data_IF_377351056482
#
_entry.id   IF_377351056482
#
_cell.length_a   1.000
_cell.length_b   1.000
_cell.length_c   1.000
_cell.angle_alpha   90.00
_cell.angle_beta   90.00
_cell.angle_gamma   90.00
#
_symmetry.space_group_name_H-M   'P 1'
#
loop_
_entity.id
_entity.type
_entity.pdbx_description
1 polymer ?
#
# COMPACT_ATOMS: atom_id res chain seq x y z
N UNK A 1 22.97 -0.20 8.82
CA UNK A 1 20.88 -0.14 9.45
C UNK A 1 20.50 -0.91 8.53
N UNK A 2 20.55 -2.24 8.69
CA UNK A 2 19.74 -2.98 8.10
C UNK A 2 18.53 -3.73 8.46
N UNK A 3 17.45 -2.99 8.85
CA UNK A 3 16.34 -3.28 9.00
C UNK A 3 16.52 -5.13 8.67
N UNK A 4 15.92 -5.84 9.68
CA UNK A 4 15.74 -7.20 9.18
C UNK A 4 13.94 -7.62 8.67
N UNK A 5 13.78 -7.99 8.09
CA UNK A 5 12.49 -8.07 7.80
C UNK A 5 11.73 -9.30 7.97
N UNK A 6 11.94 -9.29 9.23
CA UNK A 6 11.45 -10.18 9.51
C UNK A 6 11.03 -10.37 11.51
N UNK A 7 10.55 -9.36 11.35
CA UNK A 7 9.57 -9.37 12.70
C UNK A 7 8.76 -10.54 13.31
N UNK A 8 8.79 -10.53 14.42
CA UNK A 8 7.87 -11.74 14.70
C UNK A 8 6.27 -11.89 15.28
N UNK A 9 5.24 -12.37 14.34
CA UNK A 9 3.99 -11.67 14.49
C UNK A 9 3.10 -11.73 15.44
N UNK A 10 3.68 -12.66 16.37
CA UNK A 10 2.83 -13.28 17.31
C UNK A 10 3.61 -12.84 18.95
N UNK A 11 2.25 -12.44 19.78
CA UNK A 11 2.51 -12.40 21.24
C UNK A 11 2.39 -13.58 21.87
N UNK A 12 2.91 -13.39 22.94
CA UNK A 12 2.59 -14.68 24.27
C UNK A 12 0.98 -13.77 24.73
N UNK A 13 0.75 -13.04 24.64
CA UNK A 13 -0.57 -12.55 24.58
C UNK A 13 -1.43 -12.75 23.93
N UNK A 14 -0.99 -13.21 22.35
CA UNK A 14 -2.05 -13.53 21.55
C UNK A 14 -2.08 -14.91 21.51
N UNK A 15 -1.00 -15.46 21.99
CA UNK A 15 -0.98 -17.53 21.93
C UNK A 15 -1.94 -17.42 22.95
N UNK A 16 -1.86 -16.89 24.26
CA UNK A 16 -2.96 -17.31 25.40
C UNK A 16 -4.43 -17.26 24.87
N UNK A 17 -5.19 -16.24 23.65
CA UNK A 17 -6.19 -16.26 23.21
C UNK A 17 -6.68 -17.04 22.20
N UNK A 18 -5.51 -18.26 21.70
CA UNK A 18 -5.74 -19.24 21.58
C UNK A 18 -6.63 -20.42 21.88
N UNK A 19 -7.81 -20.42 22.19
CA UNK A 19 -8.81 -20.97 22.57
C UNK A 19 -8.37 -22.90 22.09
N UNK A 20 -8.13 -23.05 21.58
CA UNK A 20 -8.07 -24.41 21.16
C UNK A 20 -6.52 -25.14 21.90
N UNK A 21 -5.73 -24.18 22.75
CA UNK A 21 -4.83 -24.38 23.50
C UNK A 21 -5.03 -24.57 24.92
N UNK A 22 -5.88 -23.63 25.02
CA UNK A 22 -6.54 -23.54 26.69
C UNK A 22 -5.81 -22.93 27.56
N UNK A 23 -4.45 -22.15 27.10
CA UNK A 23 -3.37 -22.05 27.96
C UNK A 23 -4.02 -21.43 29.41
N UNK A 24 -3.05 -21.80 30.04
CA UNK A 24 -3.39 -20.60 31.81
C UNK A 24 -1.80 -20.06 32.03
N UNK A 25 -1.86 -18.51 31.88
CA UNK A 25 -0.84 -17.85 33.04
C UNK A 25 -0.52 -18.47 33.81
N UNK A 26 0.59 -18.42 34.43
CA UNK A 26 0.61 -18.64 35.99
C UNK A 26 1.93 -18.08 36.63
N UNK A 27 2.98 -17.81 35.68
CA UNK A 27 3.67 -16.62 36.45
C UNK A 27 4.32 -15.67 35.14
N UNK A 28 5.37 -14.25 35.27
CA UNK A 28 5.24 -13.85 34.62
C UNK A 28 4.73 -12.85 33.71
N UNK A 29 3.74 -12.32 33.87
CA UNK A 29 2.74 -11.50 33.14
C UNK A 29 3.07 -10.66 32.35
N UNK A 30 4.53 -9.85 32.93
CA UNK A 30 4.88 -8.50 32.39
C UNK A 30 6.05 -8.90 31.03
N UNK A 31 5.67 -10.20 30.58
CA UNK A 31 6.63 -10.89 29.38
C UNK A 31 5.67 -11.54 28.07
N UNK A 32 4.16 -10.72 28.62
CA UNK A 32 2.98 -11.16 27.92
C UNK A 32 3.25 -10.44 26.52
N UNK A 33 3.81 -9.41 25.85
CA UNK A 33 4.01 -8.40 24.75
C UNK A 33 5.30 -8.91 23.84
N UNK A 34 5.98 -10.28 24.82
CA UNK A 34 7.27 -10.60 24.02
C UNK A 34 6.86 -11.46 22.78
N UNK A 35 7.56 -11.29 21.11
CA UNK A 35 7.34 -11.87 20.55
C UNK A 35 7.38 -13.38 20.02
N UNK A 36 7.23 -13.77 19.84
CA UNK A 36 6.59 -15.62 19.49
C UNK A 36 6.91 -16.08 17.85
N UNK A 37 7.95 -16.99 17.57
CA UNK A 37 7.91 -17.32 16.14
C UNK A 37 8.19 -18.60 16.01
N UNK A 38 8.40 -19.39 16.88
CA UNK A 38 8.67 -21.21 16.80
C UNK A 38 7.80 -22.05 18.17
N UNK A 39 7.37 -23.05 18.11
CA UNK A 39 7.43 -24.39 19.46
C UNK A 39 8.90 -24.89 19.55
N UNK A 40 9.49 -25.18 20.52
CA UNK A 40 10.63 -26.06 20.87
C UNK A 40 10.05 -26.85 22.17
N UNK A 41 9.65 -28.39 21.83
CA UNK A 41 10.04 -29.38 22.86
C UNK A 41 11.22 -29.71 23.22
N UNK A 42 11.74 -30.21 24.13
CA UNK A 42 12.87 -30.45 25.24
C UNK A 42 12.47 -30.86 26.73
N UNK A 43 13.42 -32.14 26.83
CA UNK A 43 13.37 -32.41 28.44
C UNK A 43 14.81 -32.15 28.91
N UNK A 44 15.71 -31.23 28.04
CA UNK A 44 17.06 -30.86 28.73
C UNK A 44 16.75 -29.51 29.63
N UNK A 45 18.04 -30.38 30.60
CA UNK A 45 17.95 -29.06 32.07
C UNK A 45 18.44 -27.78 31.87
N UNK A 46 19.12 -27.61 30.16
CA UNK A 46 19.84 -26.68 30.27
C UNK A 46 19.41 -26.36 28.07
N UNK A 47 18.18 -26.18 27.80
CA UNK A 47 17.93 -25.96 26.48
C UNK A 47 18.79 -24.49 25.55
N UNK A 48 19.09 -23.86 26.75
CA UNK A 48 19.54 -22.64 26.10
C UNK A 48 20.62 -22.51 24.93
N UNK A 49 21.57 -23.50 24.79
CA UNK A 49 22.58 -23.69 23.54
C UNK A 49 21.87 -24.16 22.33
N UNK A 50 20.29 -24.45 22.37
CA UNK A 50 20.01 -24.82 21.29
C UNK A 50 18.66 -24.35 20.31
N UNK A 51 18.63 -22.72 21.32
CA UNK A 51 18.03 -22.15 21.08
C UNK A 51 18.12 -21.05 20.03
N UNK A 52 17.14 -20.31 19.66
CA UNK A 52 18.00 -18.81 18.80
C UNK A 52 16.95 -17.96 18.64
N UNK A 53 15.96 -17.49 19.73
CA UNK A 53 15.56 -16.44 20.13
C UNK A 53 13.89 -16.62 20.12
N UNK A 54 12.77 -15.80 20.66
CA UNK A 54 12.07 -15.80 20.47
C UNK A 54 10.50 -17.31 20.25
N UNK A 55 11.45 -18.34 20.39
CA UNK A 55 10.74 -19.26 20.90
C UNK A 55 9.51 -19.70 22.20
N UNK A 56 8.41 -20.21 22.36
CA UNK A 56 8.36 -21.14 23.46
C UNK A 56 8.56 -22.15 23.77
N UNK A 57 8.84 -22.72 24.86
CA UNK A 57 9.79 -23.78 25.07
C UNK A 57 8.83 -24.73 26.03
N UNK A 58 8.57 -25.68 25.33
CA UNK A 58 7.73 -27.00 25.63
C UNK A 58 8.66 -27.40 26.24
N UNK A 59 8.03 -28.12 27.65
CA UNK A 59 8.37 -29.29 28.79
C UNK A 59 7.53 -29.96 29.37
N UNK A 60 7.29 -31.04 29.81
CA UNK A 60 6.37 -31.83 31.03
C UNK A 60 7.28 -31.67 32.37
N UNK A 61 8.35 -31.33 32.35
CA UNK A 61 9.45 -31.11 33.34
C UNK A 61 10.10 -32.31 33.82
N UNK A 62 10.34 -33.59 33.12
CA UNK A 62 10.62 -34.53 33.78
C UNK A 62 11.72 -34.37 34.00
N UNK A 63 12.61 -33.46 33.85
CA UNK A 63 13.90 -33.61 34.24
C UNK A 63 14.33 -32.09 35.52
N UNK A 64 13.05 -31.26 36.13
CA UNK A 64 12.90 -30.63 37.14
C UNK A 64 12.40 -30.95 38.86
N UNK A 65 12.74 -31.76 39.12
CA UNK A 65 12.68 -32.62 40.00
C UNK A 65 12.93 -31.96 41.13
N UNK A 66 13.70 -30.79 41.59
CA UNK A 66 14.78 -30.25 42.56
C UNK A 66 14.59 -28.57 42.39
N UNK A 67 13.94 -28.12 43.49
CA UNK A 67 14.56 -26.78 43.22
C UNK A 67 15.09 -25.46 42.61
N UNK A 68 16.72 -26.52 42.68
CA UNK A 68 17.40 -25.97 41.90
C UNK A 68 17.69 -25.66 40.15
N UNK A 69 16.97 -26.71 39.52
CA UNK A 69 17.09 -27.30 38.53
C UNK A 69 15.73 -26.28 37.73
N UNK A 70 14.60 -26.50 38.52
CA UNK A 70 13.47 -25.33 38.32
C UNK A 70 13.88 -23.75 37.61
N UNK A 71 15.06 -23.07 38.67
CA UNK A 71 16.03 -22.39 38.42
C UNK A 71 16.74 -22.19 37.56
N UNK A 72 17.48 -23.03 37.39
CA UNK A 72 18.35 -23.19 36.06
C UNK A 72 18.05 -23.60 34.76
N UNK A 73 16.67 -23.92 34.95
CA UNK A 73 16.35 -24.21 33.33
C UNK A 73 15.44 -22.78 32.98
N UNK A 74 14.89 -22.03 34.20
CA UNK A 74 14.00 -21.00 33.42
C UNK A 74 15.27 -19.68 33.24
N UNK A 75 16.13 -20.03 33.84
CA UNK A 75 17.74 -18.96 33.46
C UNK A 75 18.15 -19.34 32.00
N UNK A 76 18.34 -20.27 31.84
CA UNK A 76 19.00 -20.99 30.90
C UNK A 76 17.99 -20.79 29.37
N UNK A 77 16.86 -20.74 29.55
CA UNK A 77 15.26 -20.49 28.17
C UNK A 77 15.31 -18.71 28.32
N UNK A 78 15.17 -18.29 29.41
CA UNK A 78 15.91 -16.41 29.45
C UNK A 78 17.27 -16.31 28.81
N UNK A 79 18.55 -16.98 29.00
CA UNK A 79 19.53 -16.50 28.23
C UNK A 79 19.75 -17.08 26.84
N UNK A 80 18.72 -18.35 26.24
CA UNK A 80 18.61 -18.66 25.20
C UNK A 80 17.44 -17.30 24.14
N UNK A 81 17.39 -16.62 25.17
CA UNK A 81 16.09 -15.55 24.48
C UNK A 81 14.98 -16.16 23.93
N UNK A 82 14.04 -16.97 24.75
CA UNK A 82 13.13 -17.64 24.64
C UNK A 82 12.01 -16.46 25.42
N UNK A 83 11.06 -16.88 25.01
CA UNK A 83 9.61 -15.58 25.21
C UNK A 83 9.02 -16.53 25.78
N UNK A 84 8.26 -17.32 26.08
CA UNK A 84 7.73 -17.92 27.06
C UNK A 84 8.10 -19.56 27.35
N UNK A 85 7.72 -20.18 28.35
CA UNK A 85 7.52 -21.40 28.64
C UNK A 85 6.29 -22.08 28.70
N UNK A 86 6.15 -23.24 27.88
CA UNK A 86 4.70 -23.83 28.02
C UNK A 86 5.04 -25.26 28.87
N UNK A 87 4.61 -25.67 30.07
CA UNK A 87 4.89 -26.20 31.23
C UNK A 87 3.34 -27.94 30.89
N UNK A 88 3.78 -28.32 30.31
CA UNK A 88 2.94 -30.07 30.43
C UNK A 88 2.52 -30.40 31.34
N UNK A 89 1.10 -30.29 32.09
CA UNK A 89 0.74 -30.57 33.10
C UNK A 89 -0.27 -31.72 32.98
N UNK A 90 -0.52 -32.66 33.99
CA UNK A 90 -1.61 -34.20 34.16
C UNK A 90 -0.51 -35.44 34.14
N UNK A 91 1.55 -35.36 33.50
CA UNK A 91 1.66 -36.43 32.95
C UNK A 91 2.75 -36.57 34.38
N UNK A 92 3.47 -35.48 34.70
CA UNK A 92 4.71 -35.63 35.61
C UNK A 92 4.36 -34.55 37.11
N UNK A 93 3.40 -33.45 36.93
CA UNK A 93 2.67 -32.92 37.98
C UNK A 93 1.45 -32.57 37.34
N UNK A 94 1.03 -32.00 38.74
CA UNK A 94 -0.57 -32.15 38.53
C UNK A 94 -0.44 -30.12 37.88
N UNK A 95 0.28 -29.47 38.13
CA UNK A 95 0.48 -28.27 38.44
C UNK A 95 1.54 -28.03 38.18
N UNK A 96 2.15 -26.71 37.42
CA UNK A 96 3.76 -26.22 37.25
C UNK A 96 4.14 -25.89 38.79
N UNK A 97 5.38 -26.85 38.70
CA UNK A 97 6.38 -26.54 40.07
C UNK A 97 6.60 -25.05 40.61
N UNK A 98 6.07 -24.72 41.82
CA UNK A 98 5.79 -23.15 42.82
C UNK A 98 7.18 -22.41 42.30
N UNK A 99 8.70 -23.51 42.48
CA UNK A 99 9.57 -22.89 42.46
C UNK A 99 10.03 -22.81 41.05
N UNK A 100 9.39 -23.30 39.69
CA UNK A 100 9.39 -22.69 38.55
C UNK A 100 8.53 -21.55 38.34
N UNK A 101 7.33 -21.16 38.81
CA UNK A 101 6.75 -19.78 38.81
C UNK A 101 7.51 -19.00 39.52
N UNK A 102 8.04 -19.45 40.50
CA UNK A 102 9.21 -18.00 41.42
C UNK A 102 10.08 -17.43 40.28
N UNK A 103 10.86 -18.91 40.01
CA UNK A 103 12.03 -18.33 38.96
C UNK A 103 11.41 -17.60 37.50
N UNK A 104 10.25 -17.78 37.44
CA UNK A 104 9.66 -17.17 36.03
C UNK A 104 9.20 -15.74 36.04
N UNK A 105 8.44 -15.59 37.17
CA UNK A 105 8.56 -14.56 37.99
C UNK A 105 9.60 -13.67 38.02
N UNK A 106 10.21 -13.76 38.70
CA UNK A 106 11.81 -12.68 38.94
C UNK A 106 12.18 -12.45 37.44
N UNK A 107 12.10 -13.83 36.38
CA UNK A 107 12.81 -13.29 35.41
C UNK A 107 11.93 -12.16 33.92
N UNK A 108 10.35 -12.21 35.06
CA UNK A 108 9.38 -11.82 33.43
C UNK A 108 9.46 -12.52 32.80
N UNK A 109 9.73 -14.04 32.48
CA UNK A 109 9.78 -15.01 31.57
C UNK A 109 7.95 -15.56 31.80
N UNK A 110 7.04 -15.37 30.76
CA UNK A 110 5.81 -16.10 30.90
C UNK A 110 5.70 -17.37 31.13
N UNK A 111 5.47 -17.72 31.96
CA UNK A 111 5.04 -19.15 32.07
C UNK A 111 3.35 -19.59 31.97
N UNK A 112 2.95 -20.62 31.23
CA UNK A 112 1.54 -21.16 30.69
C UNK A 112 1.82 -22.16 30.98
N UNK A 113 0.68 -23.26 31.40
CA UNK A 113 0.34 -24.39 31.89
C UNK A 113 -0.14 -24.85 30.81
N UNK A 114 0.45 -26.28 30.09
CA UNK A 114 -0.80 -26.68 29.09
C UNK A 114 -1.11 -27.87 29.58
N UNK A 115 -2.82 -28.14 29.31
CA UNK A 115 -3.41 -29.13 29.97
C UNK A 115 -2.73 -30.75 28.69
N UNK A 116 -2.89 -31.52 29.46
CA UNK A 116 -2.44 -32.89 29.43
C UNK A 116 -3.38 -33.38 27.56
N UNK A 117 -4.46 -32.69 27.54
CA UNK A 117 -5.40 -33.26 26.32
C UNK A 117 -4.76 -32.29 24.75
N UNK A 118 -3.84 -31.60 25.08
CA UNK A 118 -2.82 -30.55 24.20
C UNK A 118 -1.69 -30.94 24.04
N UNK A 119 -1.76 -31.76 22.96
CA UNK A 119 -0.37 -32.54 22.37
C UNK A 119 1.07 -31.09 21.63
N UNK A 120 2.17 -31.08 21.95
CA UNK A 120 2.81 -30.14 22.14
C UNK A 120 3.30 -29.78 20.08
N UNK A 121 3.02 -31.20 19.64
CA UNK A 121 2.75 -31.05 18.02
C UNK A 121 1.99 -30.16 17.86
N UNK A 122 1.18 -29.53 18.55
CA UNK A 122 -0.47 -28.50 17.50
C UNK A 122 0.54 -27.29 17.95
N UNK A 123 1.27 -26.71 18.92
CA UNK A 123 1.92 -25.88 18.61
C UNK A 123 3.14 -25.59 17.36
N UNK A 124 4.03 -27.00 17.07
CA UNK A 124 5.12 -26.21 16.24
C UNK A 124 4.19 -26.00 14.70
N UNK A 125 3.11 -26.81 14.88
CA UNK A 125 1.75 -26.87 13.60
C UNK A 125 1.25 -25.71 13.62
N UNK A 126 1.13 -24.82 14.84
CA UNK A 126 0.55 -23.20 14.71
C UNK A 126 1.38 -22.28 14.10
N UNK A 127 2.49 -22.90 14.58
CA UNK A 127 3.54 -21.63 14.26
C UNK A 127 3.95 -21.98 12.76
N UNK A 128 4.18 -23.07 12.32
CA UNK A 128 4.45 -23.31 10.85
C UNK A 128 3.43 -23.24 9.73
N UNK A 129 2.03 -23.22 10.08
CA UNK A 129 1.03 -22.88 9.31
C UNK A 129 0.39 -21.31 8.77
N UNK A 130 1.08 -20.50 10.48
CA UNK A 130 0.98 -19.10 10.37
C UNK A 130 2.65 -18.67 9.64
N UNK A 131 3.78 -19.48 9.58
CA UNK A 131 5.02 -19.09 8.89
C UNK A 131 4.50 -19.28 7.44
N UNK A 132 3.94 -20.19 6.68
CA UNK A 132 3.11 -20.82 5.55
C UNK A 132 2.88 -19.38 4.89
N UNK A 133 1.60 -19.36 5.90
CA UNK A 133 0.52 -18.38 5.27
C UNK A 133 1.04 -17.17 4.92
N UNK A 134 1.79 -16.40 5.30
CA UNK A 134 2.44 -14.79 5.00
C UNK A 134 3.33 -15.22 3.76
N UNK A 135 4.12 -16.04 3.51
CA UNK A 135 4.57 -16.63 2.29
C UNK A 135 3.68 -16.83 1.05
N UNK A 136 2.97 -17.62 1.33
CA UNK A 136 1.88 -18.44 0.61
C UNK A 136 1.44 -16.92 0.46
N UNK A 137 0.62 -16.28 1.14
CA UNK A 137 -0.20 -15.01 0.58
C UNK A 137 0.42 -14.13 -0.21
N UNK A 138 2.05 -13.96 0.25
CA UNK A 138 2.60 -12.84 -0.99
C UNK A 138 2.73 -13.33 -2.21
N UNK A 139 3.35 -14.67 -2.06
CA UNK A 139 3.29 -15.63 -3.13
C UNK A 139 1.96 -15.41 -4.40
N UNK A 140 1.10 -15.33 -3.87
CA UNK A 140 -0.30 -15.43 -3.79
C UNK A 140 -1.16 -13.88 -4.51
N UNK A 141 -0.30 -12.40 -3.83
CA UNK A 141 -0.51 -11.29 -4.53
C UNK A 141 0.13 -11.30 -5.37
N UNK A 142 1.24 -11.80 -5.75
CA UNK A 142 2.30 -11.32 -6.50
C UNK A 142 1.91 -11.99 -7.90
N UNK A 143 1.51 -13.45 -7.60
CA UNK A 143 0.82 -13.86 -8.63
C UNK A 143 -0.15 -13.18 -9.39
N UNK A 144 -1.40 -12.68 -8.35
CA UNK A 144 -2.41 -11.78 -8.68
C UNK A 144 -1.95 -10.74 -9.31
N UNK A 145 -1.27 -9.87 -9.09
CA UNK A 145 -0.38 -8.63 -9.44
C UNK A 145 0.04 -8.80 -10.62
N UNK A 146 0.62 -10.18 -11.46
CA UNK A 146 1.19 -10.52 -12.55
C UNK A 146 -0.03 -10.84 -13.61
N UNK A 147 -1.27 -11.95 -13.36
CA UNK A 147 -2.55 -11.92 -13.54
C UNK A 147 -3.50 -10.49 -13.81
N UNK A 148 -3.11 -9.25 -13.18
CA UNK A 148 -3.39 -8.60 -13.36
C UNK A 148 -2.91 -7.40 -14.39
N UNK A 149 -1.51 -7.44 -14.49
CA UNK A 149 -0.78 -6.70 -15.24
C UNK A 149 -1.31 -6.78 -17.03
N UNK A 150 -1.52 -8.88 -16.61
CA UNK A 150 -1.02 -9.26 -18.40
C UNK A 150 -2.98 -8.83 -18.66
N UNK A 151 -4.00 -8.86 -17.49
CA UNK A 151 -5.10 -8.33 -18.13
C UNK A 151 -5.08 -6.74 -18.47
N UNK A 152 -4.37 -6.07 -18.18
CA UNK A 152 -4.30 -4.50 -18.45
C UNK A 152 -3.47 -4.17 -19.60
N UNK A 153 -2.63 -5.22 -19.92
CA UNK A 153 -1.55 -5.43 -21.41
C UNK A 153 -2.49 -5.65 -22.80
N UNK A 154 -3.81 -6.55 -22.08
CA UNK A 154 -4.77 -7.28 -23.17
C UNK A 154 -3.88 -8.80 -23.87
N UNK A 155 -2.63 -8.95 -22.93
CA UNK A 155 -2.53 -10.23 -23.34
C UNK A 155 -3.53 -11.67 -22.42
N UNK A 156 -4.36 -11.54 -21.23
CA UNK A 156 -4.75 -12.01 -20.65
C UNK A 156 -6.46 -11.33 -20.51
N UNK A 157 -7.14 -12.70 -20.45
CA UNK A 157 -8.79 -11.91 -20.24
C UNK A 157 -8.74 -11.83 -18.87
N UNK A 158 -9.94 -11.17 -18.69
CA UNK A 158 -10.66 -10.91 -16.95
C UNK A 158 -11.20 -11.65 -16.46
N UNK A 159 -11.43 -12.52 -17.09
CA UNK A 159 -12.23 -14.38 -17.10
C UNK A 159 -11.08 -15.30 -16.17
N UNK A 160 -9.71 -14.94 -16.18
CA UNK A 160 -9.26 -15.87 -15.50
C UNK A 160 -8.32 -15.35 -13.82
N UNK A 161 -9.47 -14.14 -13.63
CA UNK A 161 -9.89 -13.56 -12.08
C UNK A 161 -11.07 -14.00 -11.58
N UNK A 162 -11.86 -14.65 -12.47
CA UNK A 162 -13.36 -14.95 -11.80
C UNK A 162 -13.26 -15.60 -10.37
N UNK A 163 -12.42 -17.00 -10.45
CA UNK A 163 -12.55 -17.83 -8.98
C UNK A 163 -12.16 -17.00 -7.95
N UNK A 164 -11.14 -16.26 -8.24
CA UNK A 164 -10.67 -15.30 -7.10
C UNK A 164 -11.54 -14.26 -6.62
N UNK A 165 -12.94 -13.55 -7.80
CA UNK A 165 -13.64 -12.59 -7.54
C UNK A 165 -14.82 -12.95 -6.66
N UNK A 166 -15.38 -14.76 -7.08
CA UNK A 166 -15.98 -15.09 -6.69
C UNK A 166 -15.76 -15.78 -4.76
N UNK A 167 -14.58 -15.90 -4.95
CA UNK A 167 -13.51 -16.62 -3.26
C UNK A 167 -14.22 -15.12 -2.17
N UNK A 168 -14.17 -13.99 -2.86
CA UNK A 168 -13.52 -12.81 -2.28
C UNK A 168 -15.08 -12.72 -2.08
N UNK A 169 -16.10 -13.17 -2.82
CA UNK A 169 -17.73 -12.50 -2.38
C UNK A 169 -18.03 -10.85 -3.38
N UNK A 170 -17.08 -11.12 -4.42
CA UNK A 170 -17.69 -9.86 -4.80
C UNK A 170 -18.79 -9.66 -6.06
N UNK A 171 -19.25 -9.02 -5.82
CA UNK A 171 -20.30 -8.41 -6.81
C UNK A 171 -19.52 -8.58 -8.83
N UNK A 172 -19.76 -9.52 -9.35
CA UNK A 172 -18.92 -9.46 -10.82
C UNK A 172 -19.49 -8.07 -11.70
N UNK A 173 -20.80 -7.54 -11.41
CA UNK A 173 -21.41 -6.80 -12.11
C UNK A 173 -20.91 -5.09 -12.08
N UNK A 174 -20.39 -5.01 -10.83
CA UNK A 174 -20.04 -3.84 -9.91
C UNK A 174 -18.53 -3.93 -9.62
N UNK A 175 -17.49 -4.21 -10.01
CA UNK A 175 -16.18 -4.29 -9.96
C UNK A 175 -15.73 -2.59 -10.37
N UNK A 176 -14.61 -2.75 -9.37
CA UNK A 176 -13.45 -1.36 -9.67
C UNK A 176 -12.10 -1.84 -9.04
N UNK A 177 -11.28 -1.27 -9.76
CA UNK A 177 -9.66 -1.09 -9.39
C UNK A 177 -9.51 0.11 -8.44
N UNK A 178 -8.86 -0.13 -7.39
CA UNK A 178 -8.28 0.62 -6.90
C UNK A 178 -6.58 0.25 -6.83
N UNK A 179 -5.70 1.07 -7.19
CA UNK A 179 -3.94 1.33 -7.40
C UNK A 179 -3.57 2.12 -6.02
N UNK A 180 -2.65 1.85 -5.93
CA UNK A 180 -2.01 2.27 -4.49
C UNK A 180 -0.26 2.17 -3.89
N UNK A 181 0.02 2.66 -3.55
CA UNK A 181 1.57 2.56 -3.35
C UNK A 181 2.01 1.86 -2.27
N UNK A 182 2.01 0.75 -2.34
CA UNK A 182 2.16 -0.30 -1.53
C UNK A 182 0.86 -0.80 -0.34
N UNK A 183 0.54 -2.07 0.13
CA UNK A 183 -0.19 -2.59 1.06
C UNK A 183 0.38 -3.51 2.08
N UNK A 184 0.51 -3.00 3.15
CA UNK A 184 0.95 -3.97 4.55
C UNK A 184 -0.39 -4.53 5.06
N UNK A 185 -1.50 -3.80 4.58
CA UNK A 185 -2.61 -4.45 5.45
C UNK A 185 -3.85 -5.59 4.87
N UNK A 186 -4.19 -6.75 5.41
CA UNK A 186 -5.35 -7.10 4.92
C UNK A 186 -6.10 -5.81 4.40
N UNK A 187 -6.57 -6.01 2.94
CA UNK A 187 -7.84 -5.13 2.52
C UNK A 187 -9.19 -5.81 1.87
N UNK A 188 -10.24 -5.67 1.98
CA UNK A 188 -11.34 -6.54 1.30
C UNK A 188 -11.45 -6.57 -0.06
N UNK A 189 -10.82 -7.44 -0.60
CA UNK A 189 -11.52 -7.55 -1.86
C UNK A 189 -10.24 -8.76 -2.55
N UNK A 190 -9.92 -8.43 -3.61
CA UNK A 190 -8.72 -9.20 -4.36
C UNK A 190 -7.68 -8.37 -4.92
N UNK A 191 -6.85 -8.70 -4.34
CA UNK A 191 -5.42 -7.96 -3.97
C UNK A 191 -3.94 -8.35 -4.55
N UNK A 192 -3.38 -7.76 -5.44
CA UNK A 192 -2.54 -7.94 -6.41
C UNK A 192 -1.23 -6.79 -6.53
N UNK A 193 -0.29 -7.37 -6.13
CA UNK A 193 0.97 -6.19 -6.06
C UNK A 193 1.64 -6.80 -7.20
N UNK A 194 2.10 -5.53 -7.58
CA UNK A 194 2.94 -5.54 -9.11
C UNK A 194 4.12 -4.15 -9.14
N UNK A 195 5.20 -5.18 -8.22
CA UNK A 195 6.70 -4.42 -7.79
C UNK A 195 6.23 -3.28 -6.55
N UNK A 196 6.07 -2.16 -6.60
CA UNK A 196 5.65 -1.02 -5.46
C UNK A 196 4.32 -1.04 -5.53
N UNK A 197 3.76 -1.09 -6.31
CA UNK A 197 1.80 -1.15 -6.99
C UNK A 197 0.94 -2.17 -6.67
N UNK A 198 0.50 -1.33 -5.28
CA UNK A 198 -0.77 -2.64 -4.73
C UNK A 198 -2.33 -2.12 -5.94
N UNK A 199 -2.69 -3.62 -6.34
CA UNK A 199 -3.92 -3.60 -7.43
C UNK A 199 -5.15 -3.62 -6.55
N UNK A 200 -5.95 -3.58 -5.98
CA UNK A 200 -7.06 -4.14 -5.48
C UNK A 200 -8.33 -4.28 -6.32
N UNK A 201 -8.91 -5.47 -6.57
CA UNK A 201 -10.48 -5.31 -6.92
C UNK A 201 -11.66 -5.39 -6.17
N UNK A 202 -12.60 -4.54 -5.98
CA UNK A 202 -13.38 -4.56 -4.96
C UNK A 202 -14.75 -4.01 -5.61
N UNK A 203 -15.70 -4.00 -4.96
CA UNK A 203 -17.18 -3.21 -5.05
C UNK A 203 -17.29 -1.84 -4.43
N UNK A 204 -16.36 -1.44 -3.70
CA UNK A 204 -16.34 -0.12 -2.59
C UNK A 204 -15.04 0.99 -3.47
N UNK A 205 -15.23 2.11 -3.99
CA UNK A 205 -14.30 2.90 -4.23
C UNK A 205 -13.66 3.97 -3.18
N UNK A 206 -14.14 3.27 -1.85
CA UNK A 206 -13.12 3.90 -0.69
C UNK A 206 -12.08 3.79 -1.05
N UNK A 207 -10.92 4.30 -0.82
CA UNK A 207 -9.64 4.23 -0.57
C UNK A 207 -9.11 4.27 0.88
N UNK A 208 -8.42 3.43 0.84
CA UNK A 208 -7.63 2.71 2.42
C UNK A 208 -5.73 3.25 2.37
N UNK A 209 -5.77 4.53 1.50
CA UNK A 209 -4.21 4.80 1.61
C UNK A 209 -4.54 6.17 0.50
N UNK A 210 -3.60 7.07 0.71
CA UNK A 210 -2.81 8.04 -0.02
C UNK A 210 -0.99 7.93 -0.17
N UNK A 211 -1.16 8.37 -1.85
CA UNK A 211 -1.81 8.57 -2.87
C UNK A 211 -2.70 6.89 -3.16
N UNK A 212 -3.86 7.74 -4.32
CA UNK A 212 -4.43 6.26 -4.66
C UNK A 212 -5.02 6.33 -5.94
N UNK A 213 -5.06 5.84 -7.04
CA UNK A 213 -5.87 6.08 -8.34
C UNK A 213 -7.24 4.92 -7.83
N UNK A 214 -8.73 5.42 -8.41
CA UNK A 214 -9.81 4.99 -8.12
C UNK A 214 -10.19 4.47 -10.12
N UNK A 215 -10.09 3.48 -10.31
CA UNK A 215 -11.06 3.21 -11.77
C UNK A 215 -12.26 3.25 -11.92
N UNK A 216 -12.88 3.43 -13.08
CA UNK A 216 -14.27 2.77 -12.98
C UNK A 216 -15.05 1.90 -12.86
N UNK A 217 -16.36 2.02 -11.81
CA UNK A 217 -16.45 0.84 -12.16
C UNK A 217 -17.48 0.26 -13.27
N UNK A 218 -17.60 -1.58 -12.78
CA UNK A 218 -18.10 -1.75 -14.44
C UNK A 218 -18.11 -3.87 -14.20
N UNK A 219 -18.90 -4.15 -14.65
CA UNK A 219 -18.70 -5.75 -14.96
C UNK A 219 -17.50 -6.51 -15.21
N UNK A 220 -16.76 -7.88 -14.82
CA UNK A 220 -15.45 -8.35 -15.34
C UNK A 220 -15.54 -7.98 -16.62
N UNK A 221 -15.94 -7.63 -17.49
CA UNK A 221 -14.99 -7.32 -18.85
C UNK A 221 -14.74 -5.50 -19.02
N UNK A 222 -15.42 -5.19 -18.06
CA UNK A 222 -14.70 -3.89 -17.79
C UNK A 222 -13.49 -3.69 -16.89
N UNK A 223 -13.22 -5.16 -16.41
CA UNK A 223 -12.07 -4.79 -15.68
C UNK A 223 -10.82 -3.87 -16.04
N UNK A 224 -10.38 -4.28 -17.02
CA UNK A 224 -8.91 -3.91 -18.26
C UNK A 224 -9.08 -2.31 -18.11
N UNK A 225 -10.59 -1.81 -18.79
CA UNK A 225 -10.67 -0.54 -18.42
C UNK A 225 -10.45 -0.10 -16.67
N UNK A 226 -10.94 0.00 -16.13
CA UNK A 226 -10.85 0.38 -14.33
C UNK A 226 -9.87 0.00 -13.93
N UNK A 227 -8.71 -1.03 -14.60
CA UNK A 227 -7.34 -1.05 -14.11
C UNK A 227 -6.19 0.04 -14.54
N UNK A 228 -6.83 0.55 -16.32
CA UNK A 228 -5.81 1.22 -17.01
C UNK A 228 -6.30 2.68 -16.15
N UNK A 229 -7.61 2.67 -15.72
CA UNK A 229 -8.00 4.34 -15.46
C UNK A 229 -7.46 4.51 -13.88
N UNK A 230 -7.33 3.20 -13.20
CA UNK A 230 -6.90 3.49 -11.81
C UNK A 230 -5.51 3.68 -11.60
N UNK A 231 -4.63 2.48 -12.59
CA UNK A 231 -2.96 3.32 -12.49
C UNK A 231 -2.98 4.38 -13.06
N UNK A 232 -3.75 5.01 -14.11
CA UNK A 232 -3.50 6.44 -14.80
C UNK A 232 -3.64 7.39 -13.41
N UNK A 233 -4.44 7.64 -12.92
CA UNK A 233 -5.06 8.30 -11.56
C UNK A 233 -3.97 8.16 -10.46
N UNK A 234 -3.44 6.80 -10.17
CA UNK A 234 -2.45 7.07 -9.41
C UNK A 234 -1.19 7.80 -9.58
N UNK A 235 -0.92 8.03 -10.97
CA UNK A 235 0.11 8.54 -11.71
C UNK A 235 0.00 9.92 -11.31
N UNK A 236 -1.40 10.64 -11.47
CA UNK A 236 -2.27 11.74 -11.39
C UNK A 236 -1.78 11.95 -9.86
N UNK A 237 -2.17 10.91 -8.55
CA UNK A 237 -2.36 11.37 -7.02
C UNK A 237 -0.96 11.66 -6.94
N UNK A 238 0.28 10.87 -7.34
CA UNK A 238 1.57 11.00 -6.87
C UNK A 238 1.91 11.95 -7.17
N UNK A 239 1.17 13.11 -8.42
CA UNK A 239 1.72 13.97 -8.63
C UNK A 239 1.24 15.58 -7.56
N UNK A 240 -0.25 15.14 -7.37
CA UNK A 240 -0.96 16.16 -7.14
C UNK A 240 -1.46 15.71 -5.24
N UNK A 241 -0.90 14.89 -4.65
CA UNK A 241 -1.58 14.09 -3.87
C UNK A 241 -2.86 13.71 -4.01
N UNK A 242 -3.61 12.79 -2.29
CA UNK A 242 -4.71 12.47 -2.44
C UNK A 242 -5.17 11.40 -2.93
N UNK A 243 -6.37 11.06 -3.06
CA UNK A 243 -7.58 10.29 -4.18
C UNK A 243 -7.67 10.33 -5.24
N UNK A 244 -7.34 10.08 -6.46
CA UNK A 244 -7.68 10.38 -7.54
C UNK A 244 -8.74 9.27 -8.72
N UNK A 245 -9.84 9.82 -8.93
CA UNK A 245 -10.70 8.98 -9.52
C UNK A 245 -10.81 9.42 -11.34
N UNK A 246 -11.25 7.61 -12.02
CA UNK A 246 -11.39 8.16 -13.28
C UNK A 246 -12.01 9.12 -14.00
N UNK A 247 -12.98 9.83 -13.30
CA UNK A 247 -14.03 10.57 -13.89
C UNK A 247 -12.65 12.02 -13.37
N UNK A 248 -12.08 12.13 -13.13
CA UNK A 248 -11.12 13.05 -12.89
C UNK A 248 -10.30 13.51 -13.99
N UNK A 249 -9.71 12.11 -14.71
CA UNK A 249 -8.91 11.91 -15.53
C UNK A 249 -9.60 12.66 -17.17
N UNK A 250 -10.75 12.26 -17.17
CA UNK A 250 -11.92 12.61 -18.10
C UNK A 250 -11.02 14.35 -18.40
N UNK A 251 -10.68 15.02 -17.83
CA UNK A 251 -10.61 16.19 -17.43
C UNK A 251 -9.69 16.90 -18.74
N UNK A 252 -9.74 17.78 -18.90
CA UNK A 252 -8.41 18.44 -19.96
C UNK A 252 -7.34 18.67 -19.76
N UNK A 253 -7.32 19.18 -18.32
CA UNK A 253 -5.71 19.28 -17.36
C UNK A 253 -5.34 17.58 -17.12
N UNK A 254 -6.15 16.52 -16.35
CA UNK A 254 -5.18 15.53 -16.66
C UNK A 254 -4.95 14.81 -17.60
N UNK A 255 -5.37 15.11 -18.72
CA UNK A 255 -5.23 14.41 -20.10
C UNK A 255 -3.59 15.12 -20.50
N UNK A 256 -3.72 16.55 -20.07
CA UNK A 256 -2.33 16.96 -20.32
C UNK A 256 -1.27 16.88 -19.75
N UNK A 257 -1.58 16.39 -18.25
CA UNK A 257 -0.83 15.68 -17.16
C UNK A 257 -0.53 14.42 -17.42
N UNK A 258 -0.40 13.91 -18.35
CA UNK A 258 0.09 12.61 -18.88
C UNK A 258 1.10 12.71 -19.96
N UNK A 259 1.01 13.50 -20.88
CA UNK A 259 1.94 13.87 -21.53
C UNK A 259 3.46 14.12 -21.28
N UNK A 260 3.85 13.38 -21.75
CA UNK A 260 5.85 13.46 -21.24
C UNK A 260 6.03 15.32 -21.99
N UNK A 261 7.17 15.45 -21.28
CA UNK A 261 7.97 16.38 -21.53
C UNK A 261 8.13 16.90 -22.99
N UNK A 262 8.75 15.34 -23.56
CA UNK A 262 9.23 15.73 -25.19
C UNK A 262 7.70 15.62 -26.09
N UNK A 263 6.32 15.50 -25.57
CA UNK A 263 5.10 15.54 -26.55
C UNK A 263 4.95 16.97 -26.25
N UNK A 264 5.21 17.11 -24.92
CA UNK A 264 4.40 18.72 -24.74
C UNK A 264 5.75 19.71 -25.73
N UNK A 265 6.93 19.46 -25.61
CA UNK A 265 8.18 20.18 -25.98
C UNK A 265 7.74 21.22 -27.23
N UNK A 266 6.92 20.83 -28.29
CA UNK A 266 6.77 21.51 -29.61
C UNK A 266 5.81 22.14 -29.58
N UNK A 267 4.54 22.29 -28.36
CA UNK A 267 3.93 23.71 -28.08
C UNK A 267 4.84 24.66 -27.41
N UNK A 268 5.49 24.30 -26.31
CA UNK A 268 6.54 25.15 -25.96
C UNK A 268 7.44 25.84 -26.13
N UNK A 269 7.77 25.18 -27.62
CA UNK A 269 9.31 26.14 -28.59
C UNK A 269 8.58 26.62 -29.18
N UNK A 270 7.16 25.80 -30.12
CA UNK A 270 6.90 26.69 -31.14
C UNK A 270 5.90 27.95 -31.26
N UNK A 271 5.58 27.90 -29.73
CA UNK A 271 4.15 28.50 -29.22
C UNK A 271 4.35 29.67 -27.97
N UNK A 272 4.56 29.14 -26.75
CA UNK A 272 4.57 29.40 -25.84
C UNK A 272 6.30 30.28 -25.75
N UNK A 273 6.83 29.94 -25.97
CA UNK A 273 8.34 30.62 -26.31
C UNK A 273 8.45 32.17 -26.90
N UNK A 274 7.99 32.06 -28.55
CA UNK A 274 8.23 32.97 -29.30
C UNK A 274 7.20 33.80 -28.13
N UNK A 275 5.83 33.96 -27.48
CA UNK A 275 5.38 35.05 -26.68
C UNK A 275 5.97 35.88 -25.92
N UNK A 276 6.78 34.79 -24.55
CA UNK A 276 7.20 35.19 -23.61
C UNK A 276 8.96 35.98 -24.47
N UNK A 277 9.27 35.68 -25.19
CA UNK A 277 10.57 36.52 -25.38
C UNK A 277 10.22 37.61 -26.12
N UNK A 278 8.88 37.80 -26.97
CA UNK A 278 8.10 38.99 -27.69
C UNK A 278 7.87 39.58 -26.36
N UNK A 279 7.43 39.31 -24.93
CA UNK A 279 7.24 40.47 -24.12
C UNK A 279 8.00 40.89 -23.48
N UNK A 280 9.09 39.62 -23.52
CA UNK A 280 10.24 40.49 -22.61
C UNK A 280 11.00 41.60 -23.22
N UNK A 281 11.27 41.23 -24.69
CA UNK A 281 11.91 42.20 -25.63
C UNK A 281 11.33 43.51 -25.42
N UNK A 282 9.77 43.76 -25.48
CA UNK A 282 8.86 45.11 -26.10
C UNK A 282 8.15 45.22 -24.93
N UNK A 283 8.28 44.83 -23.82
CA UNK A 283 7.38 45.06 -22.37
C UNK A 283 6.09 44.93 -22.79
N UNK A 284 5.65 43.79 -24.01
CA UNK A 284 3.82 43.72 -23.85
C UNK A 284 3.61 42.76 -22.87
N UNK A 285 2.17 42.43 -23.06
CA UNK A 285 1.77 41.02 -22.17
C UNK A 285 0.62 40.39 -23.07
N UNK A 286 1.37 39.90 -24.11
CA UNK A 286 0.68 38.91 -24.94
C UNK A 286 0.30 37.55 -24.13
N UNK A 287 0.86 37.25 -23.25
CA UNK A 287 0.94 36.10 -22.87
C UNK A 287 -0.44 36.00 -21.90
N UNK A 288 -0.17 36.86 -20.93
CA UNK A 288 -1.47 37.05 -19.91
C UNK A 288 -2.51 37.43 -20.76
N UNK A 289 -2.79 38.34 -22.05
CA UNK A 289 -3.74 37.99 -22.40
C UNK A 289 -4.34 36.85 -22.85
N UNK A 290 -3.11 36.34 -23.87
CA UNK A 290 -3.54 34.99 -24.23
C UNK A 290 -4.39 34.09 -23.16
N UNK A 291 -3.83 33.78 -21.85
CA UNK A 291 -4.23 33.31 -21.04
C UNK A 291 -5.48 33.93 -20.40
N UNK A 292 -5.82 34.86 -20.12
CA UNK A 292 -7.79 35.69 -20.09
C UNK A 292 -8.49 35.52 -20.67
N UNK A 293 -7.96 34.98 -22.19
CA UNK A 293 -8.50 35.25 -23.93
C UNK A 293 -9.15 33.71 -24.10
N UNK A 294 -8.45 32.61 -23.35
CA UNK A 294 -8.63 31.41 -23.08
C UNK A 294 -9.76 31.31 -22.07
N UNK A 295 -9.51 31.77 -20.82
CA UNK A 295 -9.92 31.56 -19.45
C UNK A 295 -11.68 32.23 -19.44
N UNK A 296 -11.89 33.31 -20.97
CA UNK A 296 -12.85 33.66 -21.12
C UNK A 296 -13.52 33.14 -21.84
N UNK A 297 -13.28 31.65 -22.44
CA UNK A 297 -14.10 30.87 -23.85
C UNK A 297 -13.77 31.16 -24.76
N UNK A 298 -12.42 32.06 -25.03
CA UNK A 298 -12.33 32.90 -26.31
C UNK A 298 -13.14 34.10 -26.72
N UNK A 299 -13.99 34.86 -26.00
CA UNK A 299 -14.75 36.03 -25.82
C UNK A 299 -14.19 37.15 -25.99
N UNK A 300 -14.17 38.07 -27.62
CA UNK A 300 -12.90 39.12 -27.16
C UNK A 300 -13.85 40.26 -26.60
N UNK A 301 -14.95 39.70 -26.23
CA UNK A 301 -15.85 40.93 -25.37
C UNK A 301 -15.38 40.63 -24.07
N UNK A 302 -15.87 39.88 -23.30
CA UNK A 302 -15.32 39.53 -22.18
C UNK A 302 -13.96 39.61 -21.55
N UNK A 303 -12.85 38.91 -22.80
CA UNK A 303 -11.69 39.37 -22.55
C UNK A 303 -11.32 41.35 -22.24
N UNK A 304 -11.87 41.73 -23.34
CA UNK A 304 -12.03 43.54 -22.90
C UNK A 304 -11.74 43.68 -21.94
N UNK A 305 -13.09 42.96 -21.41
CA UNK A 305 -13.60 43.84 -20.12
C UNK A 305 -12.72 43.48 -19.15
N UNK A 306 -12.22 42.31 -19.09
CA UNK A 306 -11.37 41.53 -17.88
C UNK A 306 -10.07 42.60 -18.05
N UNK A 307 -9.26 42.76 -19.60
CA UNK A 307 -8.24 43.46 -19.51
C UNK A 307 -8.13 44.99 -19.31
N UNK A 308 -9.61 45.46 -19.23
CA UNK A 308 -9.17 46.75 -19.58
C UNK A 308 -9.34 47.71 -20.64
N UNK A 309 -9.23 46.47 -21.44
CA UNK A 309 -8.71 46.81 -23.27
C UNK A 309 -10.25 47.33 -23.74
N UNK A 310 -9.61 48.37 -24.63
CA UNK A 310 -10.75 48.39 -25.56
C UNK A 310 -10.44 46.97 -26.78
N UNK A 311 -11.95 46.90 -27.69
CA UNK A 311 -12.03 45.65 -27.98
C UNK A 311 -10.91 45.84 -29.33
N UNK A 312 -10.90 46.88 -30.14
CA UNK A 312 -9.95 46.96 -31.44
C UNK A 312 -8.34 46.71 -30.38
N UNK A 313 -8.00 47.14 -29.59
CA UNK A 313 -6.68 47.04 -29.02
C UNK A 313 -6.34 45.37 -28.63
N UNK A 314 -7.11 44.66 -28.34
CA UNK A 314 -7.17 43.25 -27.96
C UNK A 314 -7.01 42.28 -29.04
N UNK A 315 -7.80 43.12 -30.42
CA UNK A 315 -8.01 41.70 -31.53
C UNK A 315 -6.29 42.58 -32.35
N UNK A 316 -6.02 43.38 -31.77
CA UNK A 316 -4.56 44.06 -32.65
C UNK A 316 -3.38 42.99 -31.76
N UNK A 317 -3.71 42.38 -30.82
CA UNK A 317 -3.12 41.81 -29.70
C UNK A 317 -3.40 40.15 -30.17
N UNK A 318 -4.38 39.86 -30.15
CA UNK A 318 -5.36 38.40 -30.54
C UNK A 318 -4.24 38.13 -31.99
N UNK A 319 -4.06 39.29 -33.21
CA UNK A 319 -3.25 39.11 -34.57
C UNK A 319 -1.55 39.14 -34.00
N UNK A 320 -1.45 39.89 -33.52
CA UNK A 320 0.12 39.25 -32.87
C UNK A 320 0.34 38.39 -32.77
N UNK A 321 -0.12 37.89 -31.42
CA UNK A 321 -0.46 36.48 -30.82
C UNK A 321 -0.35 35.12 -32.09
N UNK A 322 -1.05 35.36 -33.09
CA UNK A 322 -1.29 34.54 -34.51
C UNK A 322 0.08 35.02 -35.99
N UNK A 323 -0.01 36.14 -35.52
CA UNK A 323 2.15 35.90 -36.28
C UNK A 323 2.78 35.67 -35.54
N UNK A 324 3.48 35.79 -34.73
CA UNK A 324 4.06 35.04 -33.32
C UNK A 324 3.80 33.73 -33.54
N UNK A 325 3.28 33.20 -33.27
CA UNK A 325 2.56 31.43 -33.23
C UNK A 325 2.47 30.96 -34.63
N UNK A 326 2.07 31.46 -35.46
CA UNK A 326 1.27 30.57 -36.77
C UNK A 326 0.05 30.15 -36.44
N UNK A 327 -1.11 30.61 -35.21
CA UNK A 327 -2.43 29.74 -34.92
C UNK A 327 -3.01 31.40 -34.49
N UNK A 328 -4.29 31.08 -35.28
CA UNK A 328 -5.08 31.98 -34.80
C UNK A 328 -6.09 31.48 -34.15
N UNK A 329 -6.41 32.22 -32.83
CA UNK A 329 -6.49 32.80 -31.51
C UNK A 329 -8.16 32.04 -31.86
N UNK A 330 -8.71 33.01 -32.77
CA UNK A 330 -10.27 32.62 -33.04
C UNK A 330 -11.05 32.10 -33.88
N UNK A 331 -9.93 30.29 -34.35
CA UNK A 331 -10.06 29.43 -34.35
C UNK A 331 -9.83 28.57 -33.60
N UNK A 332 -10.97 27.49 -33.73
CA UNK A 332 -11.47 26.27 -32.62
C UNK A 332 -9.91 25.69 -32.13
N UNK A 333 -9.43 24.64 -33.41
CA UNK A 333 -8.42 23.66 -33.34
C UNK A 333 -7.23 24.46 -33.01
N UNK A 334 -6.69 25.61 -33.34
CA UNK A 334 -6.01 26.67 -33.02
C UNK A 334 -6.03 26.95 -31.49
N UNK A 335 -6.84 27.21 -30.98
CA UNK A 335 -6.83 27.72 -29.84
C UNK A 335 -6.69 26.53 -28.76
N UNK A 336 -6.72 25.37 -28.93
CA UNK A 336 -6.60 23.90 -28.18
C UNK A 336 -5.48 23.79 -28.10
N UNK A 337 -4.57 24.34 -29.39
CA UNK A 337 -3.13 24.44 -29.39
C UNK A 337 -2.01 25.29 -28.42
N UNK A 338 -2.73 26.27 -28.67
CA UNK A 338 -2.55 27.85 -27.90
C UNK A 338 -2.72 27.39 -26.03
N UNK A 339 -4.24 26.65 -26.12
CA UNK A 339 -4.59 26.18 -24.36
C UNK A 339 -3.29 25.20 -24.00
N UNK A 340 -2.88 24.21 -24.90
CA UNK A 340 -1.75 23.25 -24.88
C UNK A 340 -0.64 24.00 -24.09
N UNK A 341 0.07 24.83 -25.03
CA UNK A 341 1.14 25.77 -24.63
C UNK A 341 0.97 26.55 -23.31
N UNK A 342 -0.06 26.73 -23.17
CA UNK A 342 0.24 28.35 -22.17
C UNK A 342 -0.29 27.10 -20.88
N UNK A 343 -0.74 25.77 -20.80
CA UNK A 343 -0.75 25.20 -19.79
C UNK A 343 0.50 24.27 -19.31
N UNK A 344 1.07 23.85 -20.54
CA UNK A 344 2.89 23.35 -20.46
C UNK A 344 3.94 24.38 -19.77
N UNK A 345 4.01 25.34 -20.70
CA UNK A 345 4.51 26.83 -19.62
C UNK A 345 4.74 27.03 -17.98
N UNK A 346 3.45 26.99 -17.88
CA UNK A 346 3.22 27.08 -16.29
C UNK A 346 3.10 26.60 -15.73
N UNK A 347 3.71 25.07 -15.61
CA UNK A 347 3.98 23.65 -14.84
C UNK A 347 5.49 23.46 -15.05
N UNK A 348 6.25 23.82 -16.20
CA UNK A 348 7.37 24.61 -16.57
C UNK A 348 8.18 25.81 -15.15
N UNK A 349 7.49 26.30 -15.16
CA UNK A 349 7.73 27.91 -14.39
C UNK A 349 7.54 27.53 -12.89
N UNK A 350 6.96 26.26 -12.32
CA UNK A 350 7.12 26.25 -11.12
C UNK A 350 8.16 25.14 -10.05
N UNK A 351 9.41 25.12 -10.74
CA UNK A 351 10.68 24.49 -10.55
C UNK A 351 11.57 25.49 -9.75
#
# INVERSE_FOLDING_TARGET
MTSDPAAPQHTVRQLLAVERFRLRLVAGENGLDRPLRWAHSTELRDPGPHLRGHEIVLTVGASLGDPGACAAFAESVKAGRASAIGYGVGDVTAEAPAELCQACERLGLPLLEVPAEVPFVGFTEFFAERLASTRDERREREETGRLLRMVQQGVASAEALRERIDDAGLDPAALLVIAMDGVEEELPGVLGVDGDTALLITNDAHAWSEPAGVGSPGPLDHLPVSLAESLAALDSARLGGGVVHASDLATFQALLGRLDQDQLAPFVQQIARPLNEYDGAHGTRLTETLRTFLDMGGAVGATSRALFLHPNTLRHRLARIEALTGRDPLRFEDRVALAIAVWAAVQRGGG
#
